data_IF_097097890055
#
_entry.id   IF_097097890055
#
_cell.length_a   1.000
_cell.length_b   1.000
_cell.length_c   1.000
_cell.angle_alpha   90.00
_cell.angle_beta   90.00
_cell.angle_gamma   90.00
#
_symmetry.space_group_name_H-M   'P 1'
#
loop_
_entity.id
_entity.type
_entity.pdbx_description
1 polymer ?
#
# COMPACT_ATOMS: atom_id res chain seq x y z
N UNK A 1 -9.10 -6.08 6.75
CA UNK A 1 -9.08 -4.66 6.50
C UNK A 1 -8.96 -3.41 6.90
N UNK A 2 -7.87 -2.49 7.05
CA UNK A 2 -8.43 -1.27 8.11
C UNK A 2 -9.31 -0.36 7.42
N UNK A 3 -10.17 0.44 7.76
CA UNK A 3 -11.47 1.41 7.40
C UNK A 3 -10.64 2.61 6.94
N UNK A 4 -11.59 3.16 5.99
CA UNK A 4 -10.92 4.77 5.75
C UNK A 4 -11.18 5.74 6.88
N UNK A 5 -11.32 5.40 7.85
CA UNK A 5 -11.47 6.19 8.95
C UNK A 5 -9.86 5.67 9.52
N UNK A 6 -9.85 4.41 9.89
CA UNK A 6 -8.53 4.30 10.04
C UNK A 6 -7.26 4.84 9.12
N UNK A 7 -7.13 4.94 7.87
CA UNK A 7 -5.97 5.40 7.29
C UNK A 7 -6.28 6.92 7.35
N UNK A 8 -7.50 7.61 7.62
CA UNK A 8 -7.23 8.93 7.25
C UNK A 8 -8.01 9.66 8.00
N UNK A 9 -8.40 9.25 9.73
CA UNK A 9 -8.68 10.05 10.69
C UNK A 9 -8.72 9.88 11.80
N UNK A 10 -8.15 8.45 12.24
CA UNK A 10 -7.49 7.86 13.37
C UNK A 10 -5.77 7.30 12.99
N UNK A 11 -5.32 8.03 12.14
CA UNK A 11 -4.14 7.24 11.51
C UNK A 11 -2.37 8.56 12.86
N UNK A 12 -2.58 8.26 14.08
CA UNK A 12 -1.99 8.87 15.15
C UNK A 12 -0.79 8.41 14.54
N UNK A 13 -0.40 7.49 14.26
CA UNK A 13 0.96 7.22 13.82
C UNK A 13 1.40 8.02 12.43
N UNK A 14 0.34 9.03 11.65
CA UNK A 14 1.23 9.73 10.63
C UNK A 14 2.37 10.10 10.67
N UNK A 15 3.30 9.85 9.78
CA UNK A 15 4.49 10.26 9.59
C UNK A 15 5.01 10.83 8.40
N UNK A 16 6.08 11.82 8.03
CA UNK A 16 6.72 12.02 6.81
C UNK A 16 6.92 10.96 5.89
N UNK A 17 6.95 10.42 4.85
CA UNK A 17 7.98 9.38 4.19
C UNK A 17 9.12 9.12 4.09
N UNK A 18 9.93 8.37 4.55
CA UNK A 18 10.97 8.47 4.53
C UNK A 18 12.04 8.69 2.93
N UNK A 19 11.14 8.06 1.77
CA UNK A 19 11.55 8.29 0.49
C UNK A 19 10.76 9.70 -0.36
N UNK A 20 10.20 10.19 0.67
CA UNK A 20 8.91 11.11 -0.02
C UNK A 20 8.82 12.65 1.00
N UNK A 21 9.49 13.31 1.05
CA UNK A 21 9.21 14.23 2.33
C UNK A 21 7.85 15.41 1.78
N UNK A 22 7.07 15.06 0.43
CA UNK A 22 6.03 15.31 0.44
C UNK A 22 4.94 14.60 0.52
N UNK A 23 4.98 13.37 1.01
CA UNK A 23 4.29 12.16 1.64
C UNK A 23 3.99 11.76 2.66
N UNK A 24 2.69 11.60 3.39
CA UNK A 24 2.55 10.90 4.38
C UNK A 24 2.14 9.10 4.67
N UNK A 25 3.16 8.63 5.39
CA UNK A 25 2.45 7.18 5.70
C UNK A 25 1.71 7.07 7.11
N UNK A 26 1.47 5.82 6.70
CA UNK A 26 0.40 5.83 7.58
C UNK A 26 0.57 4.06 8.19
N UNK A 27 1.93 3.60 8.70
CA UNK A 27 2.77 2.56 8.87
C UNK A 27 1.40 1.16 9.40
N UNK A 28 0.99 1.90 10.46
CA UNK A 28 0.01 0.74 11.24
C UNK A 28 -1.41 0.54 10.33
N UNK A 29 -2.02 1.30 10.00
CA UNK A 29 -3.11 0.47 8.70
C UNK A 29 -2.55 0.36 7.90
N UNK A 30 -1.36 0.55 7.01
CA UNK A 30 -0.67 -0.09 6.05
C UNK A 30 -0.68 -1.46 6.12
N UNK A 31 -0.13 -1.27 7.74
CA UNK A 31 0.22 -3.47 8.14
C UNK A 31 -0.51 -4.11 8.02
N UNK A 32 -1.80 -3.51 8.84
CA UNK A 32 -3.26 -3.90 8.87
C UNK A 32 -3.60 -4.23 7.75
N UNK A 33 -3.83 -3.78 6.71
CA UNK A 33 -3.91 -3.86 4.88
C UNK A 33 -2.97 -5.36 4.41
N UNK A 34 -1.57 -4.94 4.89
CA UNK A 34 -1.26 -5.76 3.91
C UNK A 34 -1.07 -7.67 4.74
N UNK A 35 -1.55 -7.42 6.44
CA UNK A 35 -1.50 -8.62 6.74
C UNK A 35 -3.47 -9.35 6.13
N UNK A 36 -3.95 -8.18 5.94
CA UNK A 36 -5.23 -8.84 5.53
C UNK A 36 -5.06 -9.32 4.01
N UNK A 37 -4.69 -8.71 3.43
CA UNK A 37 -4.51 -8.82 1.53
C UNK A 37 -3.43 -10.26 1.74
N UNK A 38 -2.59 -10.32 2.54
CA UNK A 38 -1.89 -11.99 2.42
C UNK A 38 -2.72 -12.93 2.63
N UNK A 39 -3.29 -12.79 3.99
CA UNK A 39 -4.40 -13.85 4.52
C UNK A 39 -5.44 -14.43 3.59
N UNK A 40 -5.85 -13.22 2.53
CA UNK A 40 -7.17 -13.50 1.85
C UNK A 40 -6.53 -13.72 0.34
N UNK A 41 -5.82 -13.93 -0.10
CA UNK A 41 -5.17 -14.58 -1.20
C UNK A 41 -4.25 -15.13 -1.00
N UNK A 42 -3.61 -16.08 0.25
CA UNK A 42 -2.49 -16.66 0.29
C UNK A 42 -2.43 -18.07 -0.52
N UNK A 43 -3.52 -18.69 -0.81
CA UNK A 43 -3.48 -19.58 -1.66
C UNK A 43 -3.49 -19.72 -3.07
N UNK A 44 -3.91 -18.70 -3.66
CA UNK A 44 -3.96 -18.31 -4.89
C UNK A 44 -2.57 -17.42 -5.92
N UNK A 45 -1.96 -16.52 -4.60
CA UNK A 45 -0.69 -16.20 -4.55
C UNK A 45 0.87 -16.92 -4.75
N UNK A 46 0.47 -18.45 -3.68
CA UNK A 46 1.27 -19.85 -3.64
C UNK A 46 0.98 -20.59 -5.22
N UNK A 47 -0.09 -20.66 -5.47
CA UNK A 47 -0.66 -21.33 -6.89
C UNK A 47 -0.08 -20.73 -8.13
N UNK A 48 -0.46 -19.64 -8.54
CA UNK A 48 0.52 -18.48 -9.29
C UNK A 48 1.36 -17.74 -9.48
N UNK A 49 2.21 -18.31 -8.23
CA UNK A 49 3.75 -17.87 -7.68
C UNK A 49 3.65 -16.48 -8.19
N UNK A 50 3.01 -15.67 -7.27
CA UNK A 50 3.25 -13.96 -7.93
C UNK A 50 4.41 -14.01 -7.38
N UNK A 51 4.98 -13.31 -8.21
CA UNK A 51 6.76 -12.89 -8.14
C UNK A 51 6.54 -11.16 -8.54
N UNK A 52 7.63 -10.68 -7.74
CA UNK A 52 7.82 -8.80 -8.33
C UNK A 52 8.31 -9.04 -9.65
N UNK A 53 7.90 -8.12 -10.62
CA UNK A 53 8.41 -7.86 -11.42
C UNK A 53 9.83 -7.15 -11.21
N UNK A 54 9.68 -5.78 -10.36
CA UNK A 54 10.08 -4.14 -10.12
C UNK A 54 11.04 -5.00 -8.57
N UNK A 55 12.05 -4.42 -8.88
CA UNK A 55 13.21 -4.14 -7.52
C UNK A 55 12.52 -3.22 -6.75
N UNK A 56 12.89 -3.29 -5.43
CA UNK A 56 12.12 -2.30 -4.73
C UNK A 56 13.55 -1.58 -3.61
N UNK A 57 13.65 -0.47 -3.34
CA UNK A 57 15.09 0.02 -2.56
C UNK A 57 13.94 0.75 -1.60
N UNK A 58 14.14 0.18 -0.24
CA UNK A 58 13.40 0.50 0.99
C UNK A 58 14.74 1.85 1.77
N UNK A 59 15.90 1.39 1.73
CA UNK A 59 17.07 2.37 2.28
C UNK A 59 18.45 2.11 1.29
N UNK A 60 19.52 2.48 1.67
CA UNK A 60 20.82 2.62 0.88
C UNK A 60 20.94 0.88 0.93
N UNK A 61 20.58 0.57 2.33
CA UNK A 61 21.45 -1.26 2.58
C UNK A 61 20.11 -2.29 2.32
N UNK A 62 19.02 -1.36 2.27
CA UNK A 62 17.89 -2.38 2.42
C UNK A 62 16.90 -2.18 0.44
N UNK A 63 17.09 -3.66 -0.13
CA UNK A 63 15.89 -3.61 -1.33
C UNK A 63 15.59 -5.12 -1.53
N UNK A 64 14.39 -5.24 -2.19
CA UNK A 64 13.71 -6.62 -2.31
C UNK A 64 14.01 -6.46 -3.87
N UNK A 65 15.04 -7.42 -4.66
CA UNK A 65 15.14 -7.89 -6.14
C UNK A 65 13.74 -8.55 -6.77
N UNK A 66 13.97 -7.90 -8.12
CA UNK A 66 12.57 -8.54 -9.04
C UNK A 66 12.55 -10.10 -8.90
N UNK A 67 11.76 -10.89 -8.72
CA UNK A 67 11.47 -12.00 -8.44
C UNK A 67 11.36 -12.73 -7.46
N UNK A 68 11.38 -12.05 -6.36
CA UNK A 68 11.00 -12.12 -4.85
C UNK A 68 9.42 -12.64 -5.03
N UNK A 69 9.40 -13.45 -3.94
CA UNK A 69 7.87 -14.05 -4.05
C UNK A 69 7.05 -12.85 -3.24
N UNK A 70 5.48 -12.45 -3.66
CA UNK A 70 4.57 -11.19 -3.14
C UNK A 70 4.48 -11.67 -1.65
N UNK A 71 4.07 -12.99 -1.47
CA UNK A 71 3.77 -13.08 0.24
C UNK A 71 5.27 -12.53 0.90
N UNK A 72 6.46 -12.56 0.35
CA UNK A 72 7.84 -13.16 0.98
C UNK A 72 8.04 -11.07 1.12
N UNK A 73 7.43 -9.98 0.16
CA UNK A 73 7.94 -9.07 0.18
C UNK A 73 7.04 -8.38 1.32
N UNK A 74 5.57 -8.78 1.37
CA UNK A 74 4.72 -8.43 2.52
C UNK A 74 5.02 -9.12 3.64
N UNK A 75 5.75 -10.30 3.92
CA UNK A 75 6.42 -10.42 5.35
C UNK A 75 7.51 -9.21 5.93
N UNK A 76 8.63 -9.17 4.58
CA UNK A 76 9.50 -8.48 5.13
C UNK A 76 8.84 -6.88 5.59
N UNK A 77 7.44 -6.57 4.88
CA UNK A 77 6.73 -4.86 5.03
C UNK A 77 6.24 -5.19 6.68
N UNK A 78 5.87 -6.01 6.77
CA UNK A 78 4.92 -6.10 8.35
C UNK A 78 6.17 -6.43 9.25
N UNK A 79 7.34 -7.10 9.22
CA UNK A 79 8.39 -6.87 9.98
C UNK A 79 8.86 -5.29 10.26
N UNK A 80 8.99 -5.10 9.06
CA UNK A 80 9.78 -3.27 9.18
C UNK A 80 8.83 -2.26 8.77
N UNK A 81 7.58 -2.13 10.08
CA UNK A 81 6.33 -1.38 9.91
C UNK A 81 6.61 0.05 9.06
N UNK A 82 7.82 0.41 9.02
CA UNK A 82 8.09 1.81 8.27
C UNK A 82 8.26 1.87 7.02
N UNK A 83 8.17 0.61 6.40
CA UNK A 83 8.12 0.46 5.00
C UNK A 83 6.61 -0.10 4.59
N UNK A 84 5.52 -0.43 5.28
CA UNK A 84 4.69 -0.66 4.99
C UNK A 84 3.74 -0.05 4.33
N UNK A 85 3.48 1.56 3.76
CA UNK A 85 2.83 2.58 3.70
C UNK A 85 3.00 2.17 2.18
N UNK A 86 4.63 1.93 1.74
CA UNK A 86 5.19 2.23 0.38
C UNK A 86 5.17 0.49 -0.24
N UNK A 87 4.76 -0.60 0.60
CA UNK A 87 4.77 -1.41 0.15
C UNK A 87 3.50 -1.74 -0.30
N UNK A 88 2.37 -1.31 0.16
CA UNK A 88 1.15 -1.26 -0.41
C UNK A 88 1.05 -0.64 -1.65
N UNK A 89 2.13 0.27 -2.12
CA UNK A 89 2.45 0.70 -3.20
C UNK A 89 3.30 -0.19 -4.31
N UNK A 90 4.01 -0.86 -3.40
CA UNK A 90 5.24 -1.84 -4.78
C UNK A 90 3.62 -3.06 -4.53
N UNK A 91 2.55 -3.44 -3.78
CA UNK A 91 1.98 -4.54 -4.34
C UNK A 91 0.78 -4.35 -5.39
N UNK A 92 0.48 -2.86 -5.29
CA UNK A 92 -0.53 -2.41 -5.76
C UNK A 92 -0.01 -2.20 -7.80
N UNK A 93 0.91 -1.94 -7.57
CA UNK A 93 1.74 -1.60 -9.20
C UNK A 93 2.08 -2.75 -9.25
N UNK A 94 2.37 -3.63 -8.54
CA UNK A 94 2.72 -5.15 -9.42
C UNK A 94 1.52 -6.12 -9.25
N UNK A 95 0.05 -5.93 -8.76
CA UNK A 95 -0.99 -6.75 -9.05
C UNK A 95 -1.47 -5.61 -10.38
N UNK A 96 -1.17 -4.37 -11.09
CA UNK A 96 -1.75 -3.75 -11.84
C UNK A 96 -1.00 -4.52 -13.53
N UNK A 97 -0.45 -4.94 -12.62
CA UNK A 97 1.04 -4.78 -13.64
C UNK A 97 0.80 -6.27 -14.40
N UNK A 98 0.65 -7.36 -13.15
CA UNK A 98 0.54 -8.81 -13.70
C UNK A 98 -0.52 -9.33 -13.99
N UNK A 99 -1.82 -9.07 -13.63
CA UNK A 99 -2.91 -9.89 -13.42
C UNK A 99 -3.54 -9.85 -14.46
N UNK A 100 -3.45 -9.12 -15.81
CA UNK A 100 -3.68 -9.18 -17.34
C UNK A 100 -2.37 -10.48 -18.03
N UNK A 101 -1.65 -10.15 -17.63
CA UNK A 101 -0.47 -11.04 -18.26
C UNK A 101 -0.78 -12.79 -17.82
N UNK A 102 -1.09 -13.09 -16.53
CA UNK A 102 -1.44 -13.89 -15.50
C UNK A 102 -2.31 -14.60 -16.28
N UNK A 103 -3.83 -13.93 -16.65
CA UNK A 103 -4.97 -14.02 -16.67
C UNK A 103 -5.57 -14.31 -15.23
N UNK A 104 -5.38 -13.61 -14.46
CA UNK A 104 -6.07 -13.38 -12.71
C UNK A 104 -6.96 -12.34 -13.23
N UNK A 105 -8.01 -13.54 -12.73
CA UNK A 105 -9.36 -12.28 -12.04
C UNK A 105 -9.68 -11.66 -11.10
N UNK A 106 -9.33 -10.29 -11.42
CA UNK A 106 -9.70 -9.27 -9.76
C UNK A 106 -10.44 -8.50 -9.45
N UNK A 107 -10.98 -8.73 -8.25
CA UNK A 107 -12.28 -7.79 -7.82
C UNK A 107 -11.39 -6.77 -6.75
N UNK A 108 -11.78 -5.87 -7.14
CA UNK A 108 -11.36 -4.12 -6.19
C UNK A 108 -12.38 -3.84 -5.43
N UNK A 109 -12.41 -4.58 -4.17
CA UNK A 109 -13.80 -3.97 -3.23
C UNK A 109 -13.46 -2.59 -2.59
N UNK A 110 -14.30 -1.50 -2.70
CA UNK A 110 -14.07 -0.33 -1.48
C UNK A 110 -15.53 0.02 -0.05
N UNK A 111 -15.14 -0.06 1.00
CA UNK A 111 -16.79 0.17 1.46
C UNK A 111 -17.51 1.25 1.66
N UNK A 112 -15.56 2.36 1.82
CA UNK A 112 -16.02 3.85 2.02
C UNK A 112 -15.07 4.66 0.70
N UNK A 113 -15.75 4.57 -0.54
CA UNK A 113 -14.91 4.92 -1.00
C UNK A 113 -14.45 6.28 -0.93
N UNK A 114 -16.03 7.46 -0.93
CA UNK A 114 -15.46 8.57 -1.13
C UNK A 114 -14.29 9.46 -0.21
N UNK A 115 -14.30 8.43 1.26
CA UNK A 115 -13.36 9.05 2.16
C UNK A 115 -12.16 9.62 1.62
N UNK A 116 -11.60 8.32 1.16
CA UNK A 116 -10.16 9.29 -0.13
C UNK A 116 -10.34 10.19 -1.24
N UNK A 117 -11.42 11.30 -1.02
CA UNK A 117 -11.14 12.34 -1.59
C UNK A 117 -12.03 13.32 -0.55
N UNK A 118 -12.16 12.88 0.58
CA UNK A 118 -12.27 13.96 1.44
C UNK A 118 -11.29 14.73 2.31
N UNK A 119 -11.51 15.69 3.24
CA UNK A 119 -10.50 15.75 4.23
C UNK A 119 -9.96 15.26 5.32
N UNK A 120 -8.81 15.00 5.32
CA UNK A 120 -8.44 14.20 6.32
C UNK A 120 -8.35 14.83 7.97
N UNK A 121 -7.70 13.77 8.89
CA UNK A 121 -7.24 14.91 10.32
C UNK A 121 -5.75 14.43 10.73
N UNK A 122 -5.10 14.70 9.26
CA UNK A 122 -3.53 14.37 9.37
C UNK A 122 -3.39 15.72 9.72
N UNK A 123 -2.45 16.17 11.13
CA UNK A 123 -2.09 17.99 10.80
C UNK A 123 -0.75 18.13 10.66
N UNK A 124 -0.34 18.80 10.17
CA UNK A 124 1.70 18.81 9.33
C UNK A 124 1.74 19.69 10.43
N UNK A 125 3.05 19.71 10.57
CA UNK A 125 3.95 21.01 11.74
C UNK A 125 3.69 22.35 11.73
N UNK A 126 3.23 22.45 10.56
CA UNK A 126 2.76 24.05 10.18
C UNK A 126 1.00 24.24 10.61
N UNK A 127 0.41 23.42 10.84
CA UNK A 127 -0.76 23.11 11.24
C UNK A 127 -1.96 23.19 10.26
N UNK A 128 -1.26 22.82 9.09
CA UNK A 128 -2.36 22.88 7.74
C UNK A 128 -2.77 21.06 8.10
N UNK A 129 -4.11 20.70 7.01
CA UNK A 129 -4.26 19.40 7.14
C UNK A 129 -3.07 18.64 5.87
N UNK A 130 -2.73 17.37 6.19
CA UNK A 130 -2.81 16.11 4.59
C UNK A 130 -3.87 16.41 4.15
N UNK A 131 -3.72 16.23 2.80
CA UNK A 131 -4.33 16.06 1.91
C UNK A 131 -4.19 14.46 1.10
N UNK A 132 -5.54 13.90 1.51
CA UNK A 132 -5.99 12.12 1.06
C UNK A 132 -4.83 11.87 -0.25
N UNK A 133 -4.59 12.89 -0.90
CA UNK A 133 -3.36 12.18 -2.48
C UNK A 133 -1.97 12.63 -1.51
N UNK A 134 -1.88 13.37 -0.72
CA UNK A 134 -0.28 13.17 0.33
C UNK A 134 -0.49 12.09 1.05
N UNK A 135 -1.15 11.11 1.18
CA UNK A 135 -1.07 9.97 1.96
C UNK A 135 -0.65 8.92 0.98
N UNK A 136 0.34 8.53 1.38
CA UNK A 136 1.03 7.12 0.16
C UNK A 136 -0.25 6.45 0.30
N UNK A 137 -0.05 5.36 1.08
CA UNK A 137 -1.17 4.17 0.77
C UNK A 137 -2.83 4.79 0.37
N UNK A 138 -2.93 5.68 0.55
CA UNK A 138 -4.20 6.49 -0.14
C UNK A 138 -3.98 6.49 -1.61
N UNK A 139 -3.16 7.41 -2.12
CA UNK A 139 -2.39 7.44 -3.58
C UNK A 139 -2.21 6.39 -4.05
N UNK A 140 -1.68 5.07 -3.77
CA UNK A 140 -1.17 4.09 -3.87
C UNK A 140 -3.15 3.30 -3.91
N UNK A 141 -4.50 3.50 -3.44
CA UNK A 141 -5.43 2.70 -2.84
C UNK A 141 -5.92 3.45 -4.43
N UNK A 142 -6.07 4.62 -4.47
CA UNK A 142 -6.82 5.22 -5.47
C UNK A 142 -6.29 4.81 -6.85
N UNK A 143 -4.79 4.40 -6.98
CA UNK A 143 -4.71 4.54 -8.42
C UNK A 143 -5.78 2.47 -8.65
N UNK A 144 -6.20 2.05 -7.92
CA UNK A 144 -6.62 0.75 -8.14
C UNK A 144 -7.81 1.21 -9.13
N UNK A 145 -8.53 2.42 -9.24
CA UNK A 145 -9.79 3.09 -9.69
C UNK A 145 -9.76 3.65 -11.00
N UNK A 146 -7.97 3.64 -11.37
CA UNK A 146 -7.94 4.18 -13.29
C UNK A 146 -8.35 3.46 -13.91
N UNK A 147 -8.86 3.23 -14.97
CA UNK A 147 -9.28 2.40 -15.82
C UNK A 147 -8.33 1.86 -17.05
N UNK A 148 -6.74 1.48 -16.31
CA UNK A 148 -5.38 1.46 -17.10
C UNK A 148 -4.62 0.13 -16.19
N UNK A 149 -6.26 -1.10 -16.74
CA UNK A 149 -5.49 -2.38 -16.46
C UNK A 149 -5.17 -3.10 -17.54
#
# INVERSE_FOLDING_TARGET
TPTAAEVLKLALDATPSPNNELMWDTPTAASSWLKTFAINNEELLKETNFRTKFTYTWSARESTPAGTHLLDLIGYATERIKYASECVGAIVKEVKTQVKEKNIQTLVTFDTINSYYGPTWIVKPDKSTVKPNEVTMVKALQELLLPDW
#
